data_IF_403835331049
#
_entry.id   IF_403835331049
#
_cell.length_a   1.000
_cell.length_b   1.000
_cell.length_c   1.000
_cell.angle_alpha   90.00
_cell.angle_beta   90.00
_cell.angle_gamma   90.00
#
_symmetry.space_group_name_H-M   'P 1'
#
loop_
_entity.id
_entity.type
_entity.pdbx_description
1 polymer ?
#
# COMPACT_ATOMS: atom_id res chain seq x y z
N UNK A 1 15.41 1.74 -15.24
CA UNK A 1 14.46 0.63 -14.61
C UNK A 1 12.86 1.73 -14.46
N UNK A 2 11.52 1.25 -14.91
CA UNK A 2 10.67 2.04 -14.36
C UNK A 2 9.99 1.04 -13.44
N UNK A 3 9.79 2.04 -12.32
CA UNK A 3 9.07 1.38 -11.00
C UNK A 3 7.91 2.14 -10.98
N UNK A 4 6.99 1.28 -10.30
CA UNK A 4 5.78 1.89 -9.62
C UNK A 4 6.08 1.58 -8.02
N UNK A 5 5.53 2.70 -7.72
CA UNK A 5 5.45 2.97 -6.26
C UNK A 5 3.88 3.31 -5.57
N UNK A 6 3.00 2.78 -4.70
CA UNK A 6 2.03 2.48 -4.43
C UNK A 6 2.19 2.93 -3.20
N UNK A 7 1.14 3.55 -2.65
CA UNK A 7 0.66 3.68 -1.30
C UNK A 7 -1.18 4.07 -0.95
N UNK A 8 -1.26 3.98 0.22
CA UNK A 8 -2.72 3.52 0.39
C UNK A 8 -3.60 5.02 0.67
N UNK A 9 -4.67 5.68 0.40
CA UNK A 9 -5.54 5.90 0.72
C UNK A 9 -6.33 6.21 1.94
N UNK A 10 -6.54 7.35 2.95
CA UNK A 10 -7.06 6.85 4.76
C UNK A 10 -7.82 5.97 4.81
N UNK A 11 -8.15 5.90 6.08
CA UNK A 11 -8.49 4.56 6.57
C UNK A 11 -9.04 5.12 7.78
N UNK A 12 -9.79 3.97 8.62
CA UNK A 12 -10.09 3.98 10.24
C UNK A 12 -10.27 5.50 10.69
N UNK A 13 -11.04 6.43 10.21
CA UNK A 13 -11.39 7.87 10.13
C UNK A 13 -10.13 8.42 10.14
N UNK A 14 -8.78 8.56 9.77
CA UNK A 14 -8.08 8.98 9.26
C UNK A 14 -8.05 10.08 8.46
N UNK A 15 -7.64 11.28 8.24
CA UNK A 15 -7.37 11.77 7.19
C UNK A 15 -6.16 11.92 6.31
N UNK A 16 -5.13 11.25 6.86
CA UNK A 16 -3.84 11.04 5.80
C UNK A 16 -3.49 9.70 6.46
N UNK A 17 -3.08 8.85 5.00
CA UNK A 17 -2.12 7.59 5.16
C UNK A 17 -0.93 7.97 5.19
N UNK A 18 0.08 7.78 6.36
CA UNK A 18 1.65 7.79 5.80
C UNK A 18 2.10 7.15 5.00
N UNK A 19 1.68 6.50 4.30
CA UNK A 19 2.08 5.35 2.96
C UNK A 19 1.70 6.25 1.83
N UNK A 20 0.92 6.31 1.67
CA UNK A 20 0.78 7.85 0.39
C UNK A 20 1.37 9.10 0.61
N UNK A 21 1.00 9.49 2.17
CA UNK A 21 2.09 10.78 2.04
C UNK A 21 3.63 11.02 1.81
N UNK A 22 4.21 9.58 2.23
CA UNK A 22 5.86 9.19 1.59
C UNK A 22 5.72 9.26 0.38
N UNK A 23 4.99 8.56 -0.43
CA UNK A 23 5.19 8.17 -1.72
C UNK A 23 4.54 9.33 -2.61
N UNK A 24 4.02 10.37 -1.99
CA UNK A 24 3.41 11.83 -3.15
C UNK A 24 4.93 12.58 -3.15
N UNK A 25 5.08 12.43 -2.37
CA UNK A 25 6.89 13.36 -1.82
C UNK A 25 8.11 13.05 -2.83
N UNK A 26 8.13 11.55 -3.56
CA UNK A 26 9.06 11.13 -4.02
C UNK A 26 9.22 11.78 -5.46
N UNK A 27 10.42 11.63 -5.94
CA UNK A 27 10.60 12.41 -7.09
C UNK A 27 10.40 11.26 -8.40
N UNK A 28 10.00 11.97 -9.58
CA UNK A 28 9.55 11.24 -10.30
C UNK A 28 10.62 10.73 -11.19
N UNK A 29 12.13 10.88 -10.94
CA UNK A 29 12.99 9.95 -11.05
C UNK A 29 14.12 9.99 -10.07
N UNK A 30 14.40 8.91 -9.78
CA UNK A 30 15.38 8.91 -8.93
C UNK A 30 16.98 8.04 -8.96
N UNK A 31 17.83 8.56 -9.20
CA UNK A 31 19.00 8.15 -10.13
C UNK A 31 18.63 8.06 -11.70
N UNK A 32 18.65 6.70 -12.17
CA UNK A 32 18.40 6.65 -13.82
C UNK A 32 17.11 5.82 -13.41
N UNK A 33 16.21 5.39 -12.62
CA UNK A 33 14.87 5.40 -12.73
C UNK A 33 13.72 5.75 -12.53
N UNK A 34 12.97 5.96 -13.66
CA UNK A 34 11.95 6.70 -13.37
C UNK A 34 10.42 6.04 -12.45
N UNK A 35 9.88 7.14 -11.94
CA UNK A 35 8.91 6.45 -10.49
C UNK A 35 7.76 7.23 -11.16
N UNK A 36 6.64 5.86 -11.16
CA UNK A 36 5.42 6.20 -11.13
C UNK A 36 4.55 6.23 -9.76
N UNK A 37 3.58 6.79 -9.06
CA UNK A 37 3.01 6.78 -8.19
C UNK A 37 1.56 6.44 -8.12
N UNK A 38 1.27 5.57 -7.39
CA UNK A 38 -0.09 5.00 -7.17
C UNK A 38 -1.08 5.18 -5.83
N UNK A 39 -2.20 5.90 -5.72
CA UNK A 39 -2.95 5.43 -4.48
C UNK A 39 -3.70 4.47 -4.47
N UNK A 40 -3.74 3.93 -3.86
CA UNK A 40 -5.17 2.81 -3.81
C UNK A 40 -5.83 2.74 -2.83
N UNK A 41 -7.24 2.65 -3.16
CA UNK A 41 -8.17 2.51 -1.70
C UNK A 41 -7.57 1.52 -1.05
N UNK A 42 -8.03 1.47 0.31
CA UNK A 42 -8.00 0.43 1.53
C UNK A 42 -9.51 -0.17 1.05
N UNK A 43 -9.26 -1.03 -0.17
CA UNK A 43 -10.45 -1.46 -0.35
C UNK A 43 -10.07 -2.79 -0.79
N UNK A 44 -10.05 -4.09 -0.86
CA UNK A 44 -10.03 -4.85 -1.09
C UNK A 44 -10.17 -5.49 -2.56
N UNK A 45 -11.57 -5.64 -2.81
CA UNK A 45 -12.55 -5.31 -3.99
C UNK A 45 -11.67 -4.57 -4.97
N UNK A 46 -11.26 -3.19 -5.26
CA UNK A 46 -10.79 -2.19 -5.54
C UNK A 46 -9.61 -2.35 -6.05
N UNK A 47 -8.81 -2.84 -4.97
CA UNK A 47 -7.20 -2.63 -4.89
C UNK A 47 -6.88 -4.08 -6.56
N UNK A 48 -7.31 -5.10 -6.16
CA UNK A 48 -6.51 -6.25 -7.45
C UNK A 48 -7.14 -5.64 -9.15
N UNK A 49 -8.20 -4.68 -8.76
CA UNK A 49 -9.01 -4.53 -10.68
C UNK A 49 -7.50 -3.39 -10.70
N UNK A 50 -7.79 -2.39 -10.23
CA UNK A 50 -6.54 -0.86 -10.18
C UNK A 50 -5.85 -1.95 -10.74
N UNK A 51 -4.71 -2.75 -10.08
CA UNK A 51 -3.27 -3.40 -10.04
C UNK A 51 -3.53 -4.27 -11.35
N UNK A 52 -4.45 -4.89 -11.33
CA UNK A 52 -4.57 -5.52 -12.82
C UNK A 52 -4.44 -4.95 -14.13
N UNK A 53 -5.27 -3.46 -14.06
CA UNK A 53 -5.71 -2.58 -15.22
C UNK A 53 -4.52 -1.74 -15.32
N UNK A 54 -3.52 -1.17 -14.37
CA UNK A 54 -2.62 -0.72 -14.11
C UNK A 54 -1.19 -1.54 -14.83
N UNK A 55 -0.78 -2.72 -14.79
CA UNK A 55 0.10 -3.51 -15.01
C UNK A 55 -0.21 -4.04 -16.46
N UNK A 56 -1.48 -4.13 -16.72
CA UNK A 56 -1.83 -4.76 -17.74
C UNK A 56 -1.30 -3.64 -18.96
N UNK A 57 -1.48 -2.21 -18.82
CA UNK A 57 -1.64 -1.03 -19.39
C UNK A 57 0.06 -0.70 -19.36
N UNK A 58 0.67 -0.54 -18.60
CA UNK A 58 1.65 -0.33 -18.88
C UNK A 58 2.82 -1.29 -18.20
N UNK A 59 4.37 -1.12 -18.59
CA UNK A 59 5.40 -2.28 -17.86
C UNK A 59 5.95 -1.60 -17.43
N UNK A 60 6.04 -2.12 -16.02
CA UNK A 60 7.35 -1.72 -14.53
C UNK A 60 7.94 -3.48 -14.92
N UNK A 61 8.96 -2.51 -14.43
CA UNK A 61 10.42 -3.21 -13.96
C UNK A 61 10.35 -4.12 -12.54
N UNK A 62 9.62 -3.24 -11.79
CA UNK A 62 9.51 -3.47 -10.36
C UNK A 62 7.98 -2.53 -9.76
N UNK A 63 7.67 -3.09 -8.81
CA UNK A 63 6.16 -2.90 -8.31
C UNK A 63 6.66 -2.76 -6.84
N UNK A 64 6.74 -1.40 -6.02
CA UNK A 64 6.74 -1.94 -4.90
C UNK A 64 5.67 -1.29 -3.95
N UNK A 65 4.81 -1.87 -3.08
CA UNK A 65 3.43 -1.33 -2.29
C UNK A 65 4.01 -0.83 -0.71
N UNK A 66 3.83 0.51 -0.66
CA UNK A 66 4.04 1.20 0.76
C UNK A 66 2.15 0.59 1.44
N UNK A 67 2.55 0.64 2.89
CA UNK A 67 1.63 0.76 3.54
C UNK A 67 2.38 0.84 4.94
N UNK A 68 0.69 1.56 5.87
CA UNK A 68 1.24 1.68 7.02
C UNK A 68 1.04 0.63 8.11
N UNK A 69 1.70 0.45 9.07
CA UNK A 69 2.16 -1.19 9.60
C UNK A 69 2.26 0.65 11.51
N UNK A 70 0.95 0.21 11.44
CA UNK A 70 0.76 0.81 13.44
C UNK A 70 1.67 0.29 14.05
N UNK A 71 2.25 1.37 15.19
CA UNK A 71 2.94 0.41 16.46
C UNK A 71 4.38 -0.27 16.01
N UNK A 72 4.70 0.07 14.41
CA UNK A 72 6.49 -0.29 14.68
C UNK A 72 6.93 1.26 14.35
N UNK A 73 8.34 1.12 15.02
CA UNK A 73 9.06 2.62 15.07
C UNK A 73 10.41 2.08 14.14
N UNK A 74 9.94 1.65 13.24
CA UNK A 74 11.54 1.49 12.04
C UNK A 74 10.56 1.28 10.77
N UNK A 75 11.68 1.55 9.35
CA UNK A 75 10.74 1.16 8.33
C UNK A 75 11.05 -0.28 8.23
N UNK A 76 10.22 -1.49 7.81
CA UNK A 76 10.59 -2.73 7.62
C UNK A 76 10.58 -3.21 5.98
N UNK A 77 11.30 -4.08 5.79
CA UNK A 77 11.18 -4.48 4.40
C UNK A 77 10.64 -6.34 4.79
N UNK A 78 9.58 -6.40 3.67
CA UNK A 78 8.79 -7.84 3.92
C UNK A 78 8.96 -8.29 2.81
N UNK A 79 9.58 -9.74 3.22
CA UNK A 79 10.78 -10.58 2.00
C UNK A 79 9.31 -11.93 1.78
N UNK A 80 8.13 -11.78 2.32
CA UNK A 80 7.23 -12.62 1.96
C UNK A 80 6.03 -12.34 1.27
N UNK A 81 5.55 -12.93 -0.09
CA UNK A 81 4.33 -12.30 -0.73
C UNK A 81 3.30 -12.49 -0.15
N UNK A 82 3.20 -13.30 1.02
CA UNK A 82 2.09 -13.60 1.62
C UNK A 82 1.97 -12.54 2.65
N UNK A 83 2.67 -11.91 3.43
CA UNK A 83 2.60 -10.26 4.12
C UNK A 83 2.51 -9.43 3.79
N UNK A 84 2.67 -9.44 2.28
CA UNK A 84 2.06 -7.75 1.46
C UNK A 84 0.66 -7.65 1.30
N UNK A 85 0.26 -9.33 1.57
CA UNK A 85 -1.21 -9.44 1.30
C UNK A 85 -1.72 -8.96 3.26
N UNK A 86 -1.00 -9.38 3.84
CA UNK A 86 -1.00 -9.51 5.73
C UNK A 86 -0.73 -8.17 5.88
N UNK A 87 -0.46 -7.27 5.30
CA UNK A 87 -0.37 -5.84 5.88
C UNK A 87 -1.67 -4.88 5.67
N UNK A 88 -2.15 -5.67 4.30
CA UNK A 88 -3.59 -5.10 3.41
C UNK A 88 -4.45 -5.64 4.55
N UNK A 89 -3.88 -6.48 5.44
CA UNK A 89 -4.92 -7.49 6.52
C UNK A 89 -4.82 -6.77 8.01
N UNK A 90 -3.29 -5.81 7.98
CA UNK A 90 -3.58 -5.22 8.94
C UNK A 90 -4.64 -4.05 9.34
N UNK A 91 -4.81 -3.60 7.96
CA UNK A 91 -6.61 -3.08 8.20
C UNK A 91 -7.65 -3.94 8.90
N UNK A 92 -7.71 -5.44 8.70
CA UNK A 92 -8.61 -6.17 8.69
C UNK A 92 -8.64 -6.54 10.21
N UNK A 93 -7.71 -6.13 11.08
CA UNK A 93 -7.50 -6.96 11.98
C UNK A 93 -7.71 -5.88 13.39
N UNK A 94 -8.26 -4.61 12.72
CA UNK A 94 -8.00 -3.68 14.23
C UNK A 94 -10.30 -3.70 14.13
N UNK A 95 -10.75 -4.07 12.74
CA UNK A 95 -12.02 -3.58 13.05
C UNK A 95 -12.71 -4.93 13.64
N UNK A 96 -12.42 -6.20 13.71
CA UNK A 96 -12.57 -7.59 14.13
C UNK A 96 -11.97 -7.30 15.45
N UNK A 97 -11.14 -6.78 16.19
CA UNK A 97 -10.76 -6.85 17.94
C UNK A 97 -11.75 -6.07 18.63
N UNK A 98 -13.03 -4.78 17.57
CA UNK A 98 -13.31 -4.01 18.78
C UNK A 98 -15.38 -4.79 18.49
N UNK A 99 -15.28 -5.96 17.79
CA UNK A 99 -16.37 -6.83 18.56
C UNK A 99 -16.31 -7.92 18.77
N UNK A 100 -16.26 -8.05 19.78
CA UNK A 100 -16.33 -9.23 20.97
C UNK A 100 -17.69 -8.73 21.54
N UNK A 101 -18.15 -9.65 22.55
CA UNK A 101 -18.41 -11.32 22.45
C UNK A 101 -20.07 -11.66 22.79
N UNK A 102 -20.31 -12.69 22.87
CA UNK A 102 -20.99 -13.28 23.27
C UNK A 102 -22.38 -13.39 22.15
N UNK A 103 -23.35 -14.47 21.87
CA UNK A 103 -24.51 -14.12 21.29
C UNK A 103 -24.42 -14.22 20.16
#
# INVERSE_FOLDING_TARGET
MHILVTGFAPFDNQNINPSWEAVSLLENIIGTHTIDKLKLPTSFKKVDTIINKTLASNHYDVVLAIGQAGGRNAITQNVSPLILMMHVFQIMMIFNLLIKPFI
#
